data_IF_243378440993
#
_entry.id   IF_243378440993
#
_cell.length_a   1.000
_cell.length_b   1.000
_cell.length_c   1.000
_cell.angle_alpha   90.00
_cell.angle_beta   90.00
_cell.angle_gamma   90.00
#
_symmetry.space_group_name_H-M   'P 1'
#
loop_
_entity.id
_entity.type
_entity.pdbx_description
1 polymer ?
#
# COMPACT_ATOMS: atom_id res chain seq x y z
N UNK A 1 -1.02 -23.77 11.36
CA UNK A 1 -0.91 -22.32 12.39
C UNK A 1 -0.76 -21.67 10.94
N UNK A 2 -1.38 -20.72 10.77
CA UNK A 2 -1.10 -19.67 9.72
C UNK A 2 0.13 -19.11 9.98
N UNK A 3 1.34 -19.08 9.20
CA UNK A 3 2.40 -18.07 9.07
C UNK A 3 2.44 -16.43 9.35
N UNK A 4 2.49 -15.84 10.32
CA UNK A 4 2.53 -14.41 9.98
C UNK A 4 3.48 -13.88 8.17
N UNK A 5 3.22 -13.18 7.83
CA UNK A 5 3.49 -12.64 6.66
C UNK A 5 3.43 -10.76 6.28
N UNK A 6 4.47 -10.66 4.83
CA UNK A 6 3.98 -9.59 4.58
C UNK A 6 2.93 -9.31 3.71
N UNK A 7 2.27 -8.06 3.57
CA UNK A 7 1.07 -7.65 2.93
C UNK A 7 1.25 -8.30 1.02
N UNK A 8 -0.37 -8.24 1.13
CA UNK A 8 -0.04 -9.18 -0.67
C UNK A 8 0.90 -7.43 -1.02
N UNK A 9 1.32 -8.16 -2.74
CA UNK A 9 1.58 -7.09 -3.81
C UNK A 9 0.68 -6.44 -3.97
N UNK A 10 0.93 -5.40 -4.50
CA UNK A 10 -0.81 -4.07 -5.06
C UNK A 10 0.28 -4.01 -6.82
N UNK A 11 -0.98 -4.17 -7.36
CA UNK A 11 -0.86 -3.55 -8.86
C UNK A 11 -1.59 -2.08 -8.95
N UNK A 12 -1.44 -1.85 -10.27
CA UNK A 12 -2.11 -0.89 -10.78
C UNK A 12 -2.49 -0.49 -12.27
N UNK A 13 -3.85 -0.77 -12.15
CA UNK A 13 -4.61 -1.03 -13.59
C UNK A 13 -3.83 -0.95 -14.88
N UNK A 14 -3.35 -0.25 -14.98
CA UNK A 14 -2.54 1.01 -15.98
C UNK A 14 -0.92 0.75 -15.89
N UNK A 15 0.02 0.62 -16.87
CA UNK A 15 1.21 0.56 -16.60
C UNK A 15 1.57 2.20 -17.63
N UNK A 16 0.43 2.74 -18.39
CA UNK A 16 0.24 4.26 -18.89
C UNK A 16 -1.31 5.11 -18.44
N UNK A 17 -1.47 5.90 -18.34
CA UNK A 17 -2.38 6.85 -17.83
C UNK A 17 -2.06 8.54 -18.57
N UNK A 18 -3.46 8.86 -18.83
CA UNK A 18 -3.13 10.45 -19.08
C UNK A 18 -3.17 10.74 -17.90
N UNK A 19 -3.08 12.30 -17.97
CA UNK A 19 -3.83 13.51 -17.12
C UNK A 19 -5.01 13.72 -17.36
N UNK A 20 -5.76 13.48 -15.86
CA UNK A 20 -7.12 13.31 -15.67
C UNK A 20 -8.10 12.14 -15.57
N UNK A 21 -6.95 11.07 -15.84
CA UNK A 21 -7.39 9.88 -16.03
C UNK A 21 -8.00 9.29 -14.67
N UNK A 22 -8.59 8.04 -14.37
CA UNK A 22 -8.08 7.37 -12.91
C UNK A 22 -8.02 6.16 -13.30
N UNK A 23 -7.17 5.49 -12.06
CA UNK A 23 -6.42 3.97 -12.24
C UNK A 23 -6.89 3.51 -11.32
N UNK A 24 -6.96 2.53 -11.06
CA UNK A 24 -7.27 1.47 -9.92
C UNK A 24 -5.98 0.70 -9.47
N UNK A 25 -5.95 1.03 -7.73
CA UNK A 25 -4.45 0.46 -7.31
C UNK A 25 -5.63 -0.47 -6.26
N UNK A 26 -4.45 -2.08 -6.63
CA UNK A 26 -5.72 -2.97 -6.00
C UNK A 26 -4.39 -3.83 -5.33
N UNK A 27 -4.67 -5.18 -4.07
CA UNK A 27 -3.95 -5.95 -4.02
C UNK A 27 -5.51 -6.94 -3.40
N UNK A 28 -5.01 -8.54 -3.58
CA UNK A 28 -5.30 -9.84 -3.48
C UNK A 28 -5.39 -9.72 -1.41
N UNK A 29 -5.88 -10.69 -1.17
CA UNK A 29 -5.57 -10.92 0.00
C UNK A 29 -4.81 -11.78 -0.08
N UNK A 30 -3.53 -11.98 1.24
CA UNK A 30 -2.21 -12.85 1.45
C UNK A 30 -3.46 -13.72 1.80
N UNK A 31 -2.53 -14.94 1.34
CA UNK A 31 -2.86 -16.71 1.69
C UNK A 31 -1.93 -16.83 2.88
N UNK A 32 -1.41 -16.14 3.61
CA UNK A 32 -1.16 -16.26 4.92
C UNK A 32 -2.15 -15.22 6.07
N UNK A 33 -1.73 -15.21 7.61
CA UNK A 33 -2.48 -14.42 7.91
C UNK A 33 -2.10 -13.25 8.79
N UNK A 34 -2.00 -12.04 8.09
CA UNK A 34 -1.23 -10.63 8.24
C UNK A 34 -1.95 -10.18 9.60
N UNK A 35 -3.17 -10.37 10.00
CA UNK A 35 -3.99 -9.96 11.05
C UNK A 35 -3.72 -8.29 10.78
N UNK A 36 -4.60 -7.86 9.79
CA UNK A 36 -4.46 -6.25 9.85
C UNK A 36 -5.56 -5.78 10.54
N UNK A 37 -6.27 -6.12 11.08
CA UNK A 37 -7.76 -5.52 11.44
C UNK A 37 -8.86 -5.73 11.17
N UNK A 38 -9.57 -5.52 11.69
CA UNK A 38 -11.14 -5.25 10.95
C UNK A 38 -11.73 -4.08 9.94
N UNK A 39 -10.93 -2.64 10.69
CA UNK A 39 -10.73 -1.27 10.27
C UNK A 39 -9.28 -1.39 9.13
N UNK A 40 -8.74 -1.88 9.25
CA UNK A 40 -7.45 -1.76 8.82
C UNK A 40 -7.54 -0.35 7.41
N UNK A 41 -6.89 0.37 7.44
CA UNK A 41 -6.37 1.33 5.91
C UNK A 41 -5.32 0.77 5.38
N UNK A 42 -5.45 1.28 3.76
CA UNK A 42 -3.95 1.85 3.21
C UNK A 42 -3.98 2.96 3.21
N UNK A 43 -2.96 3.45 3.54
CA UNK A 43 -2.08 4.76 2.36
C UNK A 43 -1.87 4.36 1.10
N UNK A 44 -2.82 4.83 0.14
CA UNK A 44 -1.81 5.33 -1.39
C UNK A 44 -1.62 7.08 -1.80
N UNK A 45 -0.05 6.81 -2.10
CA UNK A 45 0.33 8.20 -2.51
C UNK A 45 0.20 8.06 -4.04
N UNK A 46 0.53 8.94 -4.50
CA UNK A 46 0.87 8.94 -6.24
C UNK A 46 2.32 10.32 -6.30
N UNK A 47 2.94 10.08 -6.82
CA UNK A 47 4.11 10.78 -7.11
C UNK A 47 4.16 11.23 -8.77
N UNK A 48 4.25 12.33 -9.51
CA UNK A 48 4.54 12.62 -10.61
C UNK A 48 5.70 12.64 -10.97
N UNK A 49 6.30 12.85 -12.75
CA UNK A 49 7.85 13.12 -12.52
C UNK A 49 8.25 13.91 -12.03
N UNK A 50 8.06 14.79 -11.62
CA UNK A 50 8.61 15.87 -10.70
C UNK A 50 9.34 15.09 -9.13
N UNK A 51 8.58 13.88 -9.24
CA UNK A 51 8.99 13.37 -7.49
C UNK A 51 7.75 14.31 -6.24
N UNK A 52 7.09 15.12 -6.57
CA UNK A 52 5.88 15.69 -6.19
C UNK A 52 4.62 15.09 -5.91
N UNK A 53 4.00 14.48 -4.64
CA UNK A 53 3.02 14.09 -4.04
C UNK A 53 1.74 15.06 -4.66
N UNK A 54 1.10 14.02 -5.60
CA UNK A 54 -0.10 15.22 -6.24
C UNK A 54 -1.22 14.20 -5.62
N UNK A 55 -1.33 13.10 -5.48
CA UNK A 55 -2.82 12.28 -4.83
C UNK A 55 -2.02 11.69 -3.42
N UNK A 56 -2.94 11.40 -2.35
CA UNK A 56 -2.47 10.58 -1.19
C UNK A 56 -4.24 10.52 -0.69
N UNK A 57 -4.48 9.50 -0.49
CA UNK A 57 -5.93 8.63 -0.16
C UNK A 57 -5.75 7.74 0.90
N UNK A 58 -6.55 7.76 1.75
CA UNK A 58 -6.87 6.29 2.79
C UNK A 58 -7.86 5.73 2.64
N UNK A 59 -7.31 4.12 2.00
CA UNK A 59 -9.04 3.61 1.44
C UNK A 59 -8.85 2.29 2.58
N UNK A 60 -10.15 1.51 2.64
CA UNK A 60 -10.25 0.95 3.31
C UNK A 60 -9.67 -0.71 2.97
N UNK A 61 -8.94 -1.30 3.91
CA UNK A 61 -8.33 -2.52 3.55
C UNK A 61 -8.56 -3.24 4.63
N UNK A 62 -8.88 -4.71 4.78
CA UNK A 62 -9.65 -6.23 4.71
C UNK A 62 -8.45 -6.20 5.58
N UNK A 63 -8.68 -7.31 6.88
CA UNK A 63 -7.73 -8.20 7.65
C UNK A 63 -6.70 -8.60 6.98
N UNK A 64 -6.77 -9.55 5.96
CA UNK A 64 -5.62 -10.14 5.36
C UNK A 64 -4.94 -8.92 4.21
N UNK A 65 -5.03 -7.76 4.07
CA UNK A 65 -4.05 -6.62 3.22
C UNK A 65 -5.13 -6.52 1.99
N UNK A 66 -6.08 -7.12 1.29
CA UNK A 66 -6.88 -6.81 0.34
C UNK A 66 -7.42 -5.65 0.50
N UNK A 67 -7.34 -4.85 -0.97
CA UNK A 67 -8.05 -3.53 -0.69
C UNK A 67 -8.20 -3.16 -2.42
N UNK A 68 -9.02 -2.21 -2.40
CA UNK A 68 -9.31 -1.58 -4.07
C UNK A 68 -9.62 -0.18 -3.90
N UNK A 69 -8.91 0.57 -4.79
CA UNK A 69 -9.41 2.30 -4.98
C UNK A 69 -8.74 2.48 -6.19
N UNK A 70 -9.50 3.68 -6.40
CA UNK A 70 -9.70 4.15 -7.58
C UNK A 70 -8.73 5.80 -7.33
N UNK A 71 -8.05 5.90 -8.09
CA UNK A 71 -6.74 7.18 -7.87
C UNK A 71 -7.15 8.09 -8.89
N UNK A 72 -7.51 9.00 -8.99
CA UNK A 72 -7.58 9.95 -9.92
C UNK A 72 -6.31 11.14 -10.09
N UNK A 73 -5.96 10.69 -11.64
CA UNK A 73 -4.66 11.66 -11.39
C UNK A 73 -5.05 12.65 -11.74
N UNK A 74 -4.66 14.38 -11.58
CA UNK A 74 -4.96 15.47 -11.52
C UNK A 74 -3.80 16.12 -13.16
N UNK A 75 -5.49 16.83 -13.83
CA UNK A 75 -5.13 17.16 -15.02
C UNK A 75 -3.88 18.17 -15.17
N UNK A 76 -3.43 18.68 -14.10
CA UNK A 76 -2.40 19.45 -13.56
C UNK A 76 -0.44 18.32 -13.49
N UNK A 77 -0.80 17.27 -13.06
CA UNK A 77 0.23 15.88 -12.98
C UNK A 77 1.42 16.05 -14.27
N UNK A 78 2.59 16.37 -14.64
CA UNK A 78 3.26 17.00 -14.72
C UNK A 78 3.77 14.95 -15.55
N UNK A 79 3.84 15.23 -17.35
CA UNK A 79 3.98 13.79 -17.76
C UNK A 79 5.38 13.48 -17.74
N UNK A 80 4.93 12.38 -17.88
CA UNK A 80 6.51 11.14 -17.55
C UNK A 80 6.53 10.14 -16.57
N UNK A 81 7.61 9.46 -15.66
CA UNK A 81 7.40 8.21 -14.91
C UNK A 81 7.09 8.94 -13.85
N UNK A 82 5.88 8.10 -13.57
CA UNK A 82 4.76 7.81 -12.17
C UNK A 82 5.36 7.07 -11.39
N UNK A 83 4.98 7.04 -9.77
CA UNK A 83 5.34 6.38 -8.89
C UNK A 83 4.09 6.13 -7.97
N UNK A 84 3.25 5.12 -7.78
CA UNK A 84 1.85 4.61 -6.89
C UNK A 84 3.25 3.77 -5.76
N UNK A 85 2.89 4.64 -4.44
CA UNK A 85 3.18 3.64 -2.79
C UNK A 85 1.68 3.47 -2.65
N UNK A 86 1.89 2.19 -1.73
CA UNK A 86 0.88 1.80 -1.13
C UNK A 86 0.80 1.11 0.17
N UNK A 87 0.85 1.50 1.20
CA UNK A 87 1.24 0.76 2.56
C UNK A 87 0.05 0.94 3.65
N UNK A 88 -0.01 -0.30 4.49
CA UNK A 88 -0.89 -0.33 5.55
C UNK A 88 -0.99 1.17 6.51
N UNK A 89 -1.94 1.76 6.81
CA UNK A 89 -1.91 2.84 7.45
C UNK A 89 -1.70 3.16 9.09
N UNK A 90 -1.20 3.66 9.57
CA UNK A 90 -0.92 3.73 11.06
C UNK A 90 -0.02 2.30 11.61
N UNK A 91 0.48 1.89 10.50
CA UNK A 91 1.30 0.15 11.44
C UNK A 91 2.63 0.68 11.34
N UNK A 92 3.59 0.08 12.34
CA UNK A 92 4.74 0.14 12.19
C UNK A 92 5.35 -0.87 11.20
N UNK A 93 5.59 -0.64 10.35
CA UNK A 93 5.76 -1.93 8.51
C UNK A 93 7.56 -2.19 9.01
N UNK A 94 8.08 -1.71 10.31
CA UNK A 94 9.42 -1.86 10.04
C UNK A 94 9.97 -2.90 11.05
N UNK A 95 8.94 -2.61 12.22
CA UNK A 95 9.20 -3.09 13.53
C UNK A 95 10.44 -2.76 13.77
N UNK A 96 10.82 -1.56 13.90
CA UNK A 96 11.95 -0.83 14.23
C UNK A 96 11.86 -0.80 16.03
N UNK A 97 10.85 -0.25 16.28
CA UNK A 97 10.90 0.03 18.04
C UNK A 97 10.28 -1.96 18.30
N UNK A 98 10.08 -2.98 17.82
CA UNK A 98 9.88 -4.56 18.73
C UNK A 98 8.06 -4.25 19.34
N UNK A 99 7.52 -3.36 18.44
CA UNK A 99 6.29 -3.19 19.24
C UNK A 99 5.32 -3.57 17.68
N UNK A 100 4.57 -4.83 17.48
CA UNK A 100 3.49 -5.08 16.94
C UNK A 100 2.76 -4.31 17.18
N UNK A 101 2.20 -3.58 15.95
CA UNK A 101 0.72 -3.35 16.57
C UNK A 101 -0.24 -3.63 15.94
N UNK A 102 -0.17 -4.57 14.80
CA UNK A 102 -0.62 -5.91 14.29
C UNK A 102 -1.38 -7.04 15.30
N UNK A 103 -0.78 -7.38 16.78
CA UNK A 103 -1.60 -8.05 17.91
C UNK A 103 -1.36 -7.40 18.87
N UNK A 104 -2.53 -7.45 19.31
CA UNK A 104 -2.69 -6.99 21.11
C UNK A 104 -1.82 -7.81 21.97
N UNK A 105 -1.20 -7.22 22.66
CA UNK A 105 0.16 -7.75 23.23
C UNK A 105 -0.46 -9.42 23.91
N UNK A 106 -0.01 -10.51 23.32
CA UNK A 106 0.08 -11.64 23.53
C UNK A 106 1.34 -12.30 23.89
N UNK A 107 0.83 -12.89 25.22
CA UNK A 107 2.30 -13.28 25.88
C UNK A 107 2.61 -15.10 25.40
N UNK A 108 2.06 -15.32 24.28
CA UNK A 108 2.07 -16.35 23.33
C UNK A 108 2.35 -16.26 21.69
N UNK A 109 2.68 -14.47 21.80
CA UNK A 109 2.97 -14.76 19.79
C UNK A 109 3.99 -15.15 19.61
N UNK A 110 3.85 -15.91 18.44
CA UNK A 110 5.46 -16.20 18.21
C UNK A 110 5.98 -15.09 17.93
N UNK A 111 7.59 -14.81 18.13
CA UNK A 111 8.85 -13.95 17.64
C UNK A 111 8.37 -13.40 16.19
N UNK A 112 8.30 -12.22 15.60
CA UNK A 112 7.54 -11.77 14.58
C UNK A 112 9.41 -11.46 14.10
N UNK A 113 9.58 -11.95 13.03
CA UNK A 113 10.49 -11.77 11.65
C UNK A 113 10.95 -10.88 11.28
N UNK A 114 11.76 -9.47 11.16
CA UNK A 114 12.08 -8.34 10.48
C UNK A 114 11.81 -8.52 9.36
N UNK A 115 10.32 -7.72 8.94
CA UNK A 115 9.94 -8.06 7.26
C UNK A 115 10.30 -6.31 6.34
N UNK A 116 11.25 -6.20 5.73
CA UNK A 116 11.72 -5.02 4.81
C UNK A 116 10.78 -3.49 4.85
N UNK A 117 11.74 -2.64 5.38
CA UNK A 117 11.71 -0.99 5.45
C UNK A 117 11.00 -0.96 4.22
N UNK A 118 11.08 -1.50 3.13
CA UNK A 118 11.37 -0.81 1.39
C UNK A 118 9.63 -0.82 0.95
N UNK A 119 9.34 1.04 0.96
CA UNK A 119 7.57 0.42 0.88
C UNK A 119 7.61 0.06 -0.46
N UNK A 120 6.33 -0.58 -0.75
CA UNK A 120 5.82 -1.42 -2.35
C UNK A 120 5.92 0.36 -3.22
N UNK A 121 6.34 0.05 -4.41
CA UNK A 121 6.31 0.89 -5.42
C UNK A 121 6.08 0.36 -6.43
N UNK A 122 4.83 1.00 -7.27
CA UNK A 122 4.19 0.76 -8.43
C UNK A 122 4.76 1.34 -9.47
N UNK A 123 5.30 2.18 -10.69
CA UNK A 123 5.53 2.24 -11.88
C UNK A 123 5.15 2.24 -12.42
N UNK A 124 4.58 3.53 -13.37
CA UNK A 124 3.52 4.05 -14.49
C UNK A 124 4.19 5.07 -14.89
N UNK A 125 3.77 5.41 -16.50
CA UNK A 125 3.78 6.38 -17.33
C UNK A 125 2.65 7.20 -16.70
N UNK A 126 2.74 9.03 -16.76
CA UNK A 126 1.96 9.81 -16.85
C UNK A 126 1.96 10.27 -18.74
N UNK A 127 1.11 10.04 -19.36
CA UNK A 127 0.89 10.33 -20.76
C UNK A 127 0.31 12.28 -21.10
N UNK A 128 1.17 13.02 -21.71
CA UNK A 128 1.05 14.23 -21.87
C UNK A 128 -0.65 15.10 -22.18
#
# INVERSE_FOLDING_TARGET
MSQPCLPPPFSVSATTATAGATVTVAASDATCNPRYGKTAQVQVTLRDSNGVEIVKELAPMNDQGGFSVELHIPAAAAPGPAAVEAYPYNLDWCDDTGRNNRVGRSATAPAIERVSCAPSVQKFLIEP
#
